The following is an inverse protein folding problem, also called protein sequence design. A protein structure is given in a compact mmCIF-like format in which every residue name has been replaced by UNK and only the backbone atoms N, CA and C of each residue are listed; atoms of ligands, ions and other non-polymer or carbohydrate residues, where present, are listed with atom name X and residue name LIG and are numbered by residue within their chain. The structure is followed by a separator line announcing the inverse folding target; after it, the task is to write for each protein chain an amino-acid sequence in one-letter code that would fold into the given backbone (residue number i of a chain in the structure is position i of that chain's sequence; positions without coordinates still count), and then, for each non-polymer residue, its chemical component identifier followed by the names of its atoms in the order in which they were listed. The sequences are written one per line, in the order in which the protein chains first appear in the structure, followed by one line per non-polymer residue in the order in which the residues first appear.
data_IF_203850831431
#
_entry.id   IF_203850831431
#
_cell.length_a   1.000
_cell.length_b   1.000
_cell.length_c   1.000
_cell.angle_alpha   90.00
_cell.angle_beta   90.00
_cell.angle_gamma   90.00
#
_symmetry.space_group_name_H-M   'P 1'
#
loop_
_entity.id
_entity.type
_entity.pdbx_description
1 polymer ?
#
# COMPACT_ATOMS: atom_id res chain seq x y z
N UNK A 1 3.51 -19.46 -3.18
CA UNK A 1 2.00 -18.81 -2.91
C UNK A 1 1.91 -17.29 -3.47
N UNK A 2 0.37 -17.49 -3.54
CA UNK A 2 0.75 -15.67 -4.47
C UNK A 2 -0.59 -15.24 -3.26
N UNK A 3 0.35 -13.47 -3.27
CA UNK A 3 -0.48 -12.53 -2.72
C UNK A 3 -0.60 -11.20 -3.23
N UNK A 4 -1.41 -10.40 -2.77
CA UNK A 4 -1.80 -9.18 -3.62
C UNK A 4 -1.58 -7.94 -2.60
N UNK A 5 -0.63 -7.14 -2.93
CA UNK A 5 -0.23 -5.72 -2.23
C UNK A 5 -0.79 -4.75 -2.73
N UNK A 6 -1.27 -3.48 -2.15
CA UNK A 6 -2.16 -2.83 -2.27
C UNK A 6 -1.60 -1.17 -1.85
N UNK A 7 -0.78 -0.84 -3.26
CA UNK A 7 -0.44 0.86 -2.74
C UNK A 7 -1.38 1.66 -2.80
N UNK A 8 -2.02 2.43 -1.55
CA UNK A 8 -3.14 3.47 -1.92
C UNK A 8 -2.84 4.89 -1.97
N UNK A 9 -3.88 5.63 -1.51
CA UNK A 9 -3.62 7.42 -1.64
C UNK A 9 -2.64 7.76 -2.54
N UNK A 10 -2.56 7.31 -3.26
CA UNK A 10 -1.18 8.09 -4.42
C UNK A 10 -1.62 9.11 -5.23
N UNK A 11 -0.92 10.02 -5.62
CA UNK A 11 -1.35 11.08 -6.35
C UNK A 11 -1.44 11.07 -7.99
N UNK A 12 -0.52 10.01 -8.10
CA UNK A 12 -0.44 9.28 -9.29
C UNK A 12 0.29 7.79 -9.44
N UNK A 13 -0.26 6.44 -10.04
CA UNK A 13 -0.31 5.38 -10.59
C UNK A 13 1.34 6.21 -11.57
N UNK A 14 2.61 5.06 -11.85
CA UNK A 14 3.63 5.35 -12.46
C UNK A 14 3.50 3.93 -13.54
N UNK A 15 2.58 3.45 -13.34
CA UNK A 15 2.86 1.60 -14.04
C UNK A 15 1.27 1.58 -14.71
N UNK A 16 1.24 0.36 -15.15
CA UNK A 16 -0.15 0.17 -15.66
C UNK A 16 -0.43 -1.23 -15.90
N UNK A 17 -1.87 -1.35 -15.92
CA UNK A 17 -1.95 -3.04 -15.84
C UNK A 17 -1.40 -4.14 -16.28
N UNK A 18 -0.98 -5.30 -16.39
CA UNK A 18 -0.44 -6.00 -17.08
C UNK A 18 1.21 -6.05 -16.61
N UNK A 19 1.90 -4.77 -16.31
CA UNK A 19 3.19 -4.68 -16.44
C UNK A 19 4.37 -5.66 -15.09
N UNK A 20 5.28 -6.46 -15.23
CA UNK A 20 5.93 -6.82 -14.75
C UNK A 20 7.11 -6.02 -13.94
N UNK A 21 7.12 -6.07 -12.70
CA UNK A 21 8.08 -4.95 -11.48
C UNK A 21 8.63 -6.00 -11.33
N UNK A 22 10.54 -5.31 -11.42
CA UNK A 22 11.60 -5.71 -10.84
C UNK A 22 12.24 -4.81 -10.07
N UNK A 23 12.41 -5.46 -9.04
CA UNK A 23 13.26 -4.32 -7.45
C UNK A 23 13.75 -3.30 -7.94
N UNK A 24 13.37 -1.98 -7.39
CA UNK A 24 13.65 -0.53 -7.72
C UNK A 24 12.64 -0.10 -8.99
N UNK A 25 11.81 -0.82 -9.38
CA UNK A 25 10.88 -0.11 -10.34
C UNK A 25 10.37 0.65 -9.57
N UNK A 26 9.49 1.80 -10.22
CA UNK A 26 8.94 3.22 -9.70
C UNK A 26 7.11 2.78 -9.80
N UNK A 27 6.50 2.35 -9.38
CA UNK A 27 5.16 2.19 -8.99
C UNK A 27 4.04 3.14 -8.84
N UNK A 28 4.38 4.35 -8.27
CA UNK A 28 3.44 5.52 -7.84
C UNK A 28 4.25 6.62 -7.62
N UNK A 29 3.54 8.00 -6.98
CA UNK A 29 3.85 8.69 -6.17
C UNK A 29 2.79 8.93 -4.89
N UNK A 30 3.10 9.14 -4.09
CA UNK A 30 2.73 9.11 -2.86
C UNK A 30 1.79 10.53 -2.35
N UNK A 31 0.67 10.40 -2.30
CA UNK A 31 -0.43 11.59 -2.54
C UNK A 31 -1.65 11.00 -0.85
N UNK A 32 -2.62 12.00 -1.53
CA UNK A 32 -3.32 12.24 -0.39
C UNK A 32 -4.90 12.45 -0.86
N UNK A 33 -4.94 10.97 -2.19
CA UNK A 33 -6.48 10.97 -2.58
C UNK A 33 -7.44 10.25 -2.31
N UNK A 34 -8.79 10.05 -2.59
CA UNK A 34 -9.66 9.36 -1.60
C UNK A 34 -9.70 10.16 -0.34
N UNK A 35 -10.66 9.47 0.80
CA UNK A 35 -10.47 9.82 2.15
C UNK A 35 -8.70 9.94 2.50
N UNK A 36 -8.23 10.82 2.49
CA UNK A 36 -6.90 11.16 3.26
C UNK A 36 -7.00 12.43 3.40
N UNK A 37 -6.50 12.75 5.26
CA UNK A 37 -6.36 13.76 5.31
C UNK A 37 -5.17 14.74 5.30
N UNK A 38 -3.86 13.68 4.72
CA UNK A 38 -3.09 14.41 4.55
C UNK A 38 -1.98 13.33 4.04
N UNK A 39 -1.17 13.53 3.27
CA UNK A 39 -0.14 12.57 2.27
C UNK A 39 0.79 11.51 3.11
N UNK A 40 0.32 10.69 2.49
CA UNK A 40 0.73 8.87 3.23
C UNK A 40 0.40 8.16 2.50
N UNK A 41 1.36 6.99 1.92
CA UNK A 41 0.76 5.66 1.38
C UNK A 41 0.53 4.78 2.68
N UNK A 42 -0.96 4.37 2.37
CA UNK A 42 -1.00 3.42 2.55
C UNK A 42 -1.12 1.90 1.79
N UNK A 43 -0.88 1.36 2.77
CA UNK A 43 -0.46 -0.51 2.29
C UNK A 43 -1.25 -1.25 3.58
N UNK A 44 -1.36 -2.43 2.42
CA UNK A 44 -2.03 -3.66 2.89
C UNK A 44 -1.59 -4.53 2.00
N UNK A 45 -1.52 -6.23 2.80
CA UNK A 45 -1.46 -6.96 2.00
C UNK A 45 -2.23 -8.51 2.24
N UNK A 46 -2.44 -9.26 0.92
CA UNK A 46 -3.81 -10.15 1.01
C UNK A 46 -3.02 -11.50 0.75
N UNK A 47 -3.80 -13.14 1.12
CA UNK A 47 -3.75 -13.89 0.51
C UNK A 47 -4.25 -14.24 -1.08
N UNK A 48 -3.51 -14.91 -2.25
CA UNK A 48 -4.23 -14.53 -3.85
C UNK A 48 -3.97 -13.50 -4.28
N UNK A 49 -5.06 -13.76 -5.62
CA UNK A 49 -4.70 -13.05 -6.53
C UNK A 49 -6.62 -12.02 -6.35
N UNK A 50 -5.89 -10.28 -5.49
CA UNK A 50 -7.22 -9.87 -5.34
C UNK A 50 -7.47 -9.05 -6.95
N UNK A 51 -8.13 -9.42 -7.49
CA UNK A 51 -8.74 -8.99 -9.01
C UNK A 51 -9.63 -8.26 -8.83
N UNK A 52 -10.48 -7.65 -7.98
CA UNK A 52 -11.64 -6.44 -7.12
C UNK A 52 -11.14 -5.61 -6.46
N UNK A 53 -11.79 -4.67 -6.17
CA UNK A 53 -11.78 -3.44 -5.01
C UNK A 53 -12.44 -4.47 -3.69
N UNK A 54 -11.66 -4.20 -2.60
CA UNK A 54 -11.78 -4.30 -1.14
C UNK A 54 -11.62 -3.71 -0.23
N UNK A 55 -12.05 -3.38 0.91
CA UNK A 55 -12.13 -2.68 1.78
C UNK A 55 -11.48 -3.37 2.78
N UNK A 56 -11.23 -2.37 4.21
CA UNK A 56 -10.31 -2.84 5.82
C UNK A 56 -11.65 -3.58 6.09
N UNK A 57 -13.17 -3.46 6.29
CA UNK A 57 -14.44 -4.41 6.76
C UNK A 57 -14.06 -5.83 6.03
N UNK A 58 -13.89 -5.79 4.48
CA UNK A 58 -13.73 -7.39 4.13
C UNK A 58 -12.71 -7.90 4.44
N UNK A 59 -11.31 -7.52 4.72
CA UNK A 59 -10.08 -7.89 4.73
C UNK A 59 -10.21 -8.67 6.71
N UNK A 60 -11.41 -7.81 7.53
CA UNK A 60 -11.55 -8.09 8.66
C UNK A 60 -12.62 -9.39 8.68
N UNK A 61 -13.19 -9.33 7.57
CA UNK A 61 -14.17 -10.66 7.09
C UNK A 61 -13.62 -11.63 6.65
N UNK A 62 -12.34 -11.43 6.34
CA UNK A 62 -11.12 -12.56 6.14
C UNK A 62 -11.45 -12.92 4.43
N UNK A 63 -11.69 -12.07 3.63
CA UNK A 63 -12.36 -11.78 2.08
C UNK A 63 -11.88 -10.39 1.67
N UNK A 64 -10.99 -10.66 0.93
CA UNK A 64 -9.76 -11.16 1.16
C UNK A 64 -8.63 -11.68 2.30
N UNK A 65 -8.09 -12.69 2.30
CA UNK A 65 -7.52 -13.18 4.07
C UNK A 65 -6.54 -12.09 4.30
N UNK A 66 -6.23 -11.57 5.18
CA UNK A 66 -5.24 -10.70 5.42
C UNK A 66 -3.55 -11.45 4.89
N UNK A 67 -2.59 -10.64 4.96
CA UNK A 67 -1.05 -11.07 5.23
C UNK A 67 -0.17 -10.36 5.49
N UNK A 68 -0.65 -10.08 7.21
CA UNK A 68 0.50 -9.09 7.60
C UNK A 68 2.16 -9.27 7.77
N UNK A 69 2.60 -11.07 7.72
CA UNK A 69 3.65 -11.36 7.93
C UNK A 69 4.35 -10.96 6.37
N UNK A 70 3.89 -11.02 5.57
CA UNK A 70 3.95 -10.61 3.91
C UNK A 70 3.75 -8.79 3.83
N UNK A 71 2.99 -8.25 4.79
CA UNK A 71 3.11 -6.90 4.30
C UNK A 71 4.37 -6.15 5.69
N UNK A 72 5.05 -6.89 6.31
CA UNK A 72 5.74 -6.50 7.04
C UNK A 72 7.18 -6.26 6.17
N UNK A 73 7.39 -7.35 5.32
CA UNK A 73 8.42 -7.06 4.37
C UNK A 73 8.71 -5.84 3.39
N UNK A 74 7.60 -5.04 3.45
CA UNK A 74 7.30 -4.21 2.33
C UNK A 74 8.07 -2.67 3.41
N UNK A 75 8.55 -2.56 4.44
CA UNK A 75 9.13 -1.85 5.38
C UNK A 75 10.05 -1.74 5.44
N UNK A 76 10.75 -1.21 4.41
CA UNK A 76 12.64 -1.07 4.58
C UNK A 76 12.52 -0.16 3.79
N UNK A 77 13.87 0.46 3.65
CA UNK A 77 14.35 1.60 3.10
C UNK A 77 14.71 1.97 1.37
N UNK A 78 14.15 0.26 0.89
CA UNK A 78 14.36 0.45 -0.53
C UNK A 78 12.85 0.99 -1.05
N UNK A 79 11.50 1.11 -0.18
CA UNK A 79 10.45 1.56 -0.42
C UNK A 79 10.16 3.03 -0.58
N UNK A 80 10.78 4.00 -0.05
CA UNK A 80 11.22 5.09 -0.35
C UNK A 80 12.45 5.85 -0.98
N UNK A 81 13.28 5.00 -0.80
CA UNK A 81 15.05 5.14 -0.89
C UNK A 81 15.16 5.81 0.46
N UNK A 82 14.67 5.73 1.42
CA UNK A 82 15.08 6.74 2.41
C UNK A 82 14.19 6.03 3.86
N UNK A 83 13.96 6.03 4.96
CA UNK A 83 13.52 5.33 6.33
C UNK A 83 12.46 5.69 5.93
N UNK A 84 11.60 4.84 5.76
CA UNK A 84 10.07 4.48 6.37
C UNK A 84 9.66 4.48 7.85
N UNK A 85 8.71 5.49 7.52
CA UNK A 85 8.26 5.98 9.27
C UNK A 85 6.43 5.58 9.47
N UNK A 86 6.47 4.34 10.18
CA UNK A 86 4.88 3.82 10.35
C UNK A 86 3.91 5.31 11.22
N UNK A 87 2.93 5.36 10.99
CA UNK A 87 1.81 6.83 11.42
C UNK A 87 1.26 5.97 12.03
N UNK A 88 0.67 5.02 11.58
CA UNK A 88 -0.45 4.10 11.47
C UNK A 88 -0.03 2.42 11.37
N UNK A 89 0.02 1.64 12.90
CA UNK A 89 0.38 0.27 12.72
C UNK A 89 -0.80 -0.56 12.36
N UNK A 90 -0.37 -1.63 11.78
CA UNK A 90 -1.48 -2.85 11.83
C UNK A 90 -2.37 -2.97 13.14
N UNK A 91 -3.36 -3.19 12.85
CA UNK A 91 -4.61 -3.17 14.02
C UNK A 91 -4.11 -2.24 15.03
N UNK A 92 -3.69 -1.41 14.88
CA UNK A 92 -3.61 -0.16 15.50
C UNK A 92 -4.73 0.02 16.49
N UNK A 93 -4.36 -0.41 18.11
CA UNK A 93 -5.53 -0.04 19.30
C UNK A 93 -6.00 1.81 19.17
N UNK A 94 -4.68 2.93 19.05
CA UNK A 94 -5.53 3.82 18.88
C UNK A 94 -6.21 4.59 18.07
N UNK A 95 -6.01 3.90 16.49
CA UNK A 95 -6.83 3.92 15.61
C UNK A 95 -8.10 3.39 15.35
N UNK A 96 -8.62 2.20 16.27
CA UNK A 96 -9.52 1.51 16.26
C UNK A 96 -10.33 2.43 17.50
N UNK A 97 -10.16 2.73 18.36
CA UNK A 97 -10.30 3.75 19.63
C UNK A 97 -11.04 5.12 19.12
N UNK A 98 -10.24 5.54 17.99
CA UNK A 98 -10.90 7.06 16.95
C UNK A 98 -11.72 6.79 16.10
N UNK A 99 -11.44 5.86 15.38
CA UNK A 99 -12.23 5.27 14.39
C UNK A 99 -13.32 4.57 14.57
N UNK A 100 -13.51 3.85 15.26
CA UNK A 100 -14.21 2.18 15.01
C UNK A 100 -14.16 1.32 14.36
N UNK A 101 -12.97 1.13 13.94
CA UNK A 101 -12.84 0.30 12.67
C UNK A 101 -10.99 0.05 12.97
N UNK A 102 -11.01 -1.76 12.48
CA UNK A 102 -9.65 -2.07 12.51
C UNK A 102 -8.89 -1.38 11.79
N UNK A 103 -7.31 -0.75 11.85
CA UNK A 103 -6.62 -0.70 10.48
C UNK A 103 -5.79 -2.18 9.93
N UNK A 104 -6.75 -2.58 9.14
CA UNK A 104 -5.89 -4.21 8.16
C UNK A 104 -4.46 -3.49 7.09
N UNK A 105 -3.99 -2.44 8.13
CA UNK A 105 -2.72 -2.09 6.81
C UNK A 105 -1.62 -1.34 7.73
N UNK A 106 -0.65 -0.73 6.85
CA UNK A 106 0.61 0.56 7.24
C UNK A 106 0.07 1.41 6.78
N UNK A 107 0.35 2.90 7.31
CA UNK A 107 0.07 4.20 7.22
C UNK A 107 1.44 4.54 7.14
N UNK A 108 2.09 4.61 6.24
CA UNK A 108 3.65 4.90 6.27
C UNK A 108 3.90 6.22 5.07
N UNK A 109 5.03 7.10 5.46
CA UNK A 109 5.98 8.16 4.82
C UNK A 109 6.99 8.10 5.60
N UNK A 110 7.98 8.59 4.12
CA UNK A 110 9.39 8.94 4.56
C UNK A 110 9.75 9.84 5.57
N UNK A 111 10.82 9.62 6.30
CA UNK A 111 11.28 10.05 7.13
C UNK A 111 11.38 11.79 7.15
N UNK A 112 11.95 11.83 5.95
CA UNK A 112 11.54 13.38 5.32
C UNK A 112 10.56 14.24 5.03
N UNK A 113 9.27 13.54 5.37
CA UNK A 113 8.06 14.01 4.20
C UNK A 113 7.77 15.42 4.88
N UNK A 114 8.54 16.13 6.15
CA UNK A 114 8.57 17.74 6.15
C UNK A 114 9.06 18.74 6.02
N UNK A 115 10.26 18.09 4.66
CA UNK A 115 11.34 19.18 4.72
C UNK A 115 11.36 18.78 3.12
N UNK A 116 11.01 17.58 2.28
CA UNK A 116 11.20 17.69 0.66
C UNK A 116 10.08 16.88 0.71
N UNK A 117 9.93 16.73 -0.51
CA UNK A 117 9.24 15.90 -1.56
C UNK A 117 9.51 14.87 -2.52
N UNK A 118 10.87 14.97 -2.32
CA UNK A 118 11.80 13.74 -3.29
C UNK A 118 11.88 12.42 -3.05
N UNK A 119 11.32 11.83 -1.79
CA UNK A 119 11.15 10.48 -1.53
C UNK A 119 9.24 10.34 -1.80
N UNK A 120 8.91 11.43 -2.45
CA UNK A 120 7.25 10.56 -2.68
C UNK A 120 7.16 9.10 -3.24
N UNK A 121 8.20 9.38 -4.37
CA UNK A 121 8.26 7.68 -5.62
C UNK A 121 8.15 6.78 -4.69
N UNK A 122 7.33 5.96 -4.62
CA UNK A 122 7.17 4.30 -3.90
C UNK A 122 7.70 3.61 -5.25
N UNK A 123 8.56 2.63 -4.65
CA UNK A 123 9.58 2.00 -5.45
C UNK A 123 8.88 0.35 -4.96
N UNK A 124 8.85 -0.63 -5.92
CA UNK A 124 9.06 -2.28 -5.73
C UNK A 124 10.19 -2.68 -5.10
N UNK A 125 10.04 -2.83 -3.83
CA UNK A 125 10.83 -3.18 -2.51
C UNK A 125 11.47 -4.23 -2.79
N UNK A 126 10.82 -5.45 -3.25
CA UNK A 126 10.58 -7.13 -3.66
C UNK A 126 11.63 -7.30 -4.30
N UNK A 127 12.51 -8.71 -4.49
CA UNK A 127 12.86 -9.26 -4.88
C UNK A 127 12.68 -10.49 -5.82
N UNK A 128 11.31 -10.70 -5.80
CA UNK A 128 10.04 -11.26 -6.32
C UNK A 128 9.65 -10.54 -7.21
N UNK A 129 9.77 -11.32 -8.53
CA UNK A 129 8.21 -10.26 -9.71
C UNK A 129 7.20 -10.19 -9.39
N UNK A 130 6.63 -8.44 -9.46
CA UNK A 130 5.46 -8.34 -9.36
C UNK A 130 4.96 -8.47 -10.59
N UNK A 131 3.47 -8.53 -10.58
CA UNK A 131 2.38 -7.91 -11.47
C UNK A 131 1.45 -7.02 -11.27
N UNK A 132 1.18 -5.67 -11.85
CA UNK A 132 0.36 -5.06 -12.38
C UNK A 132 -1.09 -5.70 -11.88
N UNK A 133 -1.67 -5.92 -11.10
CA UNK A 133 -3.05 -6.89 -11.53
C UNK A 133 -4.24 -5.41 -11.76
N UNK A 134 -4.69 -4.42 -11.23
CA UNK A 134 -5.11 -3.34 -10.98
C UNK A 134 -4.86 -2.22 -10.77
N UNK A 135 -5.01 -1.35 -11.35
CA UNK A 135 -5.20 0.01 -10.79
C UNK A 135 -6.58 0.57 -11.03
N UNK A 136 -7.29 1.05 -9.62
CA UNK A 136 -8.25 1.86 -8.68
C UNK A 136 -7.86 3.22 -8.98
N UNK A 137 -9.50 4.04 -9.13
CA UNK A 137 -9.73 5.18 -8.62
C UNK A 137 -11.31 4.99 -7.94
N UNK A 138 -10.71 5.35 -6.21
CA UNK A 138 -11.65 5.33 -5.41
C UNK A 138 -12.03 6.67 -4.55
N UNK A 139 -12.50 7.47 -5.15
CA UNK A 139 -12.51 9.01 -4.67
C UNK A 139 -13.35 8.80 -3.40
N UNK A 140 -13.96 7.97 -2.84
CA UNK A 140 -15.08 7.68 -1.57
C UNK A 140 -14.56 6.99 -0.67
N UNK A 141 -13.68 6.20 -1.53
CA UNK A 141 -12.34 5.10 -0.10
C UNK A 141 -10.62 5.42 -0.33
N UNK A 142 -9.90 4.86 -0.78
CA UNK A 142 -8.61 4.59 -1.11
C UNK A 142 -8.19 5.65 -1.74
N UNK A 143 -8.76 6.12 -2.66
CA UNK A 143 -8.10 7.42 -4.01
C UNK A 143 -7.30 6.12 -4.56
N UNK A 144 -6.66 6.91 -5.59
CA UNK A 144 -5.75 6.15 -6.50
C UNK A 144 -4.81 4.87 -6.04
N UNK A 145 -5.10 3.90 -6.40
CA UNK A 145 -4.22 2.41 -5.61
C UNK A 145 -3.47 1.71 -6.97
N UNK A 146 -2.82 0.85 -6.86
CA UNK A 146 -1.83 -0.29 -7.85
C UNK A 146 -1.94 -1.11 -6.56
N UNK A 147 -2.94 -2.11 -7.34
CA UNK A 147 -2.73 -3.93 -7.16
C UNK A 147 -2.01 -4.17 -7.42
N UNK A 148 -0.73 -4.97 -6.98
CA UNK A 148 0.36 -5.84 -7.59
C UNK A 148 0.17 -7.59 -6.70
N UNK A 149 0.26 -8.20 -7.79
CA UNK A 149 0.70 -9.72 -7.01
C UNK A 149 1.62 -10.58 -7.14
N UNK A 150 2.22 -11.01 -6.43
CA UNK A 150 3.97 -11.73 -6.40
C UNK A 150 3.30 -12.92 -5.82
N UNK A 151 4.60 -13.69 -6.26
CA UNK A 151 4.32 -15.07 -5.89
C UNK A 151 5.75 -15.34 -4.90
N UNK A 152 5.60 -15.89 -3.64
CA UNK A 152 6.38 -16.62 -2.99
C UNK A 152 6.84 -17.90 -2.98
#
# INVERSE_FOLDING_TARGET
MKFTVRFAHLEKALVKTGDKLVEGDAIGVMGSSGQSSAAHLHLDCVEGEALFKYTQGDIEKGIPKPAPRQLNYFIDDALFKTTPVITTFYADYNYQQEHAKVHFGYDVVPFNRRITTDNFTIYWNRSMIGRVAKILDDPAGYGNCVYVVFDV
#
